data_IF_874447232143
#
_entry.id   IF_874447232143
#
_cell.length_a   1.000
_cell.length_b   1.000
_cell.length_c   1.000
_cell.angle_alpha   90.00
_cell.angle_beta   90.00
_cell.angle_gamma   90.00
#
_symmetry.space_group_name_H-M   'P 1'
#
loop_
_entity.id
_entity.type
_entity.pdbx_description
1 polymer ?
#
# COMPACT_ATOMS: atom_id res chain seq x y z
N UNK A 1 -13.59 30.21 -0.67
CA UNK A 1 -13.56 30.08 -2.08
C UNK A 1 -14.47 28.31 -2.04
N UNK A 2 -15.68 28.85 -3.36
CA UNK A 2 -16.34 27.00 -3.18
C UNK A 2 -15.14 26.09 -3.67
N UNK A 3 -15.75 25.05 -4.45
CA UNK A 3 -15.11 24.08 -5.07
C UNK A 3 -14.77 24.06 -6.12
N UNK A 4 -15.87 24.71 -7.24
CA UNK A 4 -15.69 25.21 -8.96
C UNK A 4 -14.57 26.53 -8.22
N UNK A 5 -14.70 27.19 -8.09
CA UNK A 5 -12.97 28.07 -7.79
C UNK A 5 -12.22 27.66 -7.37
N UNK A 6 -12.03 26.53 -7.18
CA UNK A 6 -10.65 25.85 -6.16
C UNK A 6 -10.18 24.97 -7.77
N UNK A 7 -11.04 24.14 -8.57
CA UNK A 7 -10.95 23.23 -9.26
C UNK A 7 -10.56 24.36 -10.86
N UNK A 8 -11.29 25.47 -11.07
CA UNK A 8 -10.33 26.03 -12.17
C UNK A 8 -9.06 26.69 -11.57
N UNK A 9 -8.62 26.76 -10.22
CA UNK A 9 -7.23 27.25 -10.11
C UNK A 9 -6.06 26.38 -10.32
N UNK A 10 -6.99 24.96 -9.27
CA UNK A 10 -6.04 23.32 -9.95
C UNK A 10 -5.86 23.06 -11.31
N UNK A 11 -6.78 23.47 -12.20
CA UNK A 11 -6.79 23.09 -13.88
C UNK A 11 -5.60 23.93 -14.69
N UNK A 12 -5.41 25.53 -13.47
CA UNK A 12 -4.47 26.40 -14.17
C UNK A 12 -3.28 26.22 -13.79
N UNK A 13 -3.16 26.01 -12.48
CA UNK A 13 -1.96 25.80 -12.40
C UNK A 13 -0.83 24.24 -11.52
N UNK A 14 -1.88 23.12 -12.10
CA UNK A 14 -1.38 22.14 -11.17
C UNK A 14 -1.31 20.74 -12.62
N UNK A 15 -0.34 20.07 -12.85
CA UNK A 15 -0.33 19.10 -14.02
C UNK A 15 -1.05 17.97 -14.19
N UNK A 16 -1.62 18.06 -15.41
CA UNK A 16 -2.65 16.63 -15.07
C UNK A 16 -2.19 15.28 -15.16
N UNK A 17 -1.51 15.10 -14.04
CA UNK A 17 -1.02 13.64 -13.55
C UNK A 17 -2.66 13.18 -13.39
N UNK A 18 -3.29 13.19 -12.73
CA UNK A 18 -4.38 12.71 -12.09
C UNK A 18 -5.85 13.04 -12.80
N UNK A 19 -6.58 11.78 -13.36
CA UNK A 19 -8.23 11.99 -13.80
C UNK A 19 -9.05 12.36 -11.89
N UNK A 20 -8.86 13.79 -11.68
CA UNK A 20 -9.20 14.64 -10.21
C UNK A 20 -10.84 14.04 -10.58
N UNK A 21 -11.46 13.55 -9.32
CA UNK A 21 -13.13 13.97 -9.13
C UNK A 21 -12.73 15.42 -8.58
N UNK A 22 -14.34 15.91 -8.75
CA UNK A 22 -14.30 17.11 -8.63
C UNK A 22 -14.92 17.60 -7.27
N UNK A 23 -14.44 17.17 -6.45
CA UNK A 23 -14.16 17.21 -5.24
C UNK A 23 -12.90 17.51 -4.06
N UNK A 24 -13.57 18.26 -3.45
CA UNK A 24 -12.61 19.40 -2.82
C UNK A 24 -12.23 19.38 -1.18
N UNK A 25 -11.96 18.51 -0.72
CA UNK A 25 -11.90 18.51 0.65
C UNK A 25 -10.87 19.08 1.10
N UNK A 26 -11.76 19.70 2.55
CA UNK A 26 -11.22 20.61 3.53
C UNK A 26 -10.61 20.49 4.51
N UNK A 27 -11.97 19.57 5.15
CA UNK A 27 -11.85 18.79 6.14
C UNK A 27 -11.96 17.61 6.89
N UNK A 28 -11.14 16.49 7.13
CA UNK A 28 -11.07 15.60 7.57
C UNK A 28 -11.13 14.82 9.04
N UNK A 29 -12.48 13.62 9.46
CA UNK A 29 -12.21 13.36 10.87
C UNK A 29 -12.75 11.56 10.85
N UNK A 30 -12.18 10.71 10.92
CA UNK A 30 -12.42 9.34 11.45
C UNK A 30 -12.55 9.39 9.71
N UNK A 31 -13.45 8.41 9.91
CA UNK A 31 -13.90 8.22 8.46
C UNK A 31 -15.07 8.88 7.47
N UNK A 32 -14.97 10.13 7.99
CA UNK A 32 -15.84 11.35 7.22
C UNK A 32 -14.86 12.71 6.62
N UNK A 33 -15.25 12.88 5.51
CA UNK A 33 -14.58 14.10 5.24
C UNK A 33 -15.40 15.11 4.96
N UNK A 34 -15.01 16.22 4.43
CA UNK A 34 -16.44 17.10 4.11
C UNK A 34 -15.49 18.45 3.05
N UNK A 35 -16.34 18.66 2.04
CA UNK A 35 -15.69 19.38 0.85
C UNK A 35 -15.96 21.09 1.64
N UNK A 36 -15.29 21.74 0.58
CA UNK A 36 -15.48 23.42 0.56
C UNK A 36 -16.64 24.23 0.14
N UNK A 37 -17.86 22.89 -0.41
CA UNK A 37 -19.02 23.32 -0.48
C UNK A 37 -19.95 22.87 1.20
N UNK A 38 -19.38 22.10 1.91
CA UNK A 38 -20.12 21.50 3.07
C UNK A 38 -20.59 20.03 3.39
N UNK A 39 -20.38 19.63 1.76
CA UNK A 39 -20.92 18.46 2.01
C UNK A 39 -20.13 17.55 2.26
N UNK A 40 -20.41 16.63 3.34
CA UNK A 40 -20.07 15.03 4.17
C UNK A 40 -20.14 13.98 2.77
N UNK A 41 -18.94 13.26 3.05
CA UNK A 41 -18.28 11.89 2.53
C UNK A 41 -17.91 10.85 3.64
N UNK A 42 -18.29 9.75 3.06
CA UNK A 42 -18.01 8.60 3.95
C UNK A 42 -16.93 8.14 3.19
N UNK A 43 -15.72 7.79 3.79
CA UNK A 43 -14.51 7.55 3.19
C UNK A 43 -14.35 6.42 3.08
N UNK A 44 -14.80 5.20 2.34
CA UNK A 44 -14.26 3.53 2.23
C UNK A 44 -12.41 3.83 1.12
N UNK A 45 -12.12 4.90 1.03
CA UNK A 45 -10.95 4.59 0.06
C UNK A 45 -9.95 4.87 1.16
N UNK A 46 -9.99 5.97 2.08
CA UNK A 46 -8.55 6.34 3.36
C UNK A 46 -7.36 6.74 2.51
N UNK A 47 -7.68 7.74 1.39
CA UNK A 47 -6.48 8.15 0.59
C UNK A 47 -5.74 7.24 -0.09
N UNK A 48 -6.36 6.12 -0.28
CA UNK A 48 -5.59 4.95 -0.95
C UNK A 48 -4.71 3.91 -0.22
N UNK A 49 -5.45 3.53 1.63
CA UNK A 49 -5.21 2.78 2.39
C UNK A 49 -3.82 3.42 2.80
N UNK A 50 -4.07 4.76 2.81
CA UNK A 50 -3.07 5.81 3.86
C UNK A 50 -3.16 6.25 5.04
N UNK A 51 -4.56 6.26 5.35
CA UNK A 51 -5.18 6.85 6.82
C UNK A 51 -5.57 5.53 7.31
N UNK A 52 -5.07 4.65 8.12
CA UNK A 52 -5.83 3.44 8.35
C UNK A 52 -6.44 4.23 10.13
N UNK A 53 -5.89 5.11 10.56
CA UNK A 53 -6.24 4.74 11.55
C UNK A 53 -7.19 6.09 12.02
N UNK A 54 -8.24 6.46 10.36
CA UNK A 54 -8.70 7.80 9.69
C UNK A 54 -7.93 8.92 10.22
N UNK A 55 -8.90 9.93 9.54
CA UNK A 55 -8.61 11.25 9.71
C UNK A 55 -8.65 11.97 10.69
N UNK A 56 -7.05 12.61 10.73
CA UNK A 56 -7.13 13.39 12.20
C UNK A 56 -6.87 12.55 13.15
N UNK A 57 -6.06 11.17 13.08
CA UNK A 57 -6.34 10.61 14.71
C UNK A 57 -5.90 11.29 15.47
N UNK A 58 -6.48 11.62 16.88
CA UNK A 58 -6.00 12.42 18.06
C UNK A 58 -4.39 12.52 18.57
N UNK A 59 -4.07 11.00 18.64
CA UNK A 59 -3.02 11.19 19.32
C UNK A 59 -1.56 10.92 17.76
N UNK A 60 -1.85 10.75 16.66
CA UNK A 60 -0.85 11.12 15.65
C UNK A 60 -0.82 12.72 15.55
N UNK A 61 -1.84 13.37 15.39
CA UNK A 61 -1.87 14.90 15.51
C UNK A 61 -1.14 14.99 16.58
N UNK A 62 -1.70 15.26 17.90
CA UNK A 62 -0.65 15.27 18.78
C UNK A 62 1.01 15.07 18.98
N UNK A 63 1.62 14.04 18.35
CA UNK A 63 2.85 14.16 18.09
C UNK A 63 3.04 14.68 16.79
N UNK A 64 2.55 14.96 15.92
CA UNK A 64 3.00 16.19 15.07
C UNK A 64 2.83 17.40 15.45
N UNK A 65 1.93 17.56 16.47
CA UNK A 65 2.02 18.85 16.52
C UNK A 65 3.24 19.28 18.17
N UNK A 66 3.29 18.62 18.79
CA UNK A 66 4.56 18.52 19.59
C UNK A 66 6.07 18.13 19.13
N UNK A 67 6.37 17.31 17.75
CA UNK A 67 7.33 17.31 17.16
C UNK A 67 7.43 18.32 16.33
N UNK A 68 6.79 19.14 15.67
CA UNK A 68 6.50 20.43 14.79
C UNK A 68 7.54 21.27 15.51
N UNK A 69 6.88 21.79 17.03
CA UNK A 69 7.45 22.63 17.96
C UNK A 69 8.98 22.48 18.53
N UNK A 70 9.41 21.15 18.25
CA UNK A 70 10.81 20.85 18.92
C UNK A 70 11.80 20.96 17.38
N UNK A 71 11.89 19.82 16.70
CA UNK A 71 12.53 19.82 15.67
C UNK A 71 11.47 19.12 14.54
N UNK A 72 11.93 20.14 13.05
CA UNK A 72 11.15 19.34 12.11
C UNK A 72 12.82 18.18 11.52
N UNK A 73 13.24 19.07 11.05
CA UNK A 73 14.37 17.97 10.36
C UNK A 73 16.06 18.68 10.78
N UNK A 74 16.90 17.37 10.79
CA UNK A 74 18.48 18.01 10.91
C UNK A 74 19.25 17.27 10.29
N UNK A 75 19.10 16.52 9.29
CA UNK A 75 19.90 15.59 8.57
C UNK A 75 20.62 14.31 8.99
N UNK A 76 20.05 13.50 7.99
CA UNK A 76 20.99 12.11 8.81
C UNK A 76 22.37 11.72 8.80
N UNK A 77 22.95 12.83 8.73
CA UNK A 77 24.46 13.01 9.58
C UNK A 77 24.40 13.21 10.63
N UNK A 78 23.52 13.22 11.65
CA UNK A 78 22.75 12.92 12.83
C UNK A 78 22.60 11.83 13.72
N UNK A 79 22.52 11.33 14.66
CA UNK A 79 21.63 10.09 15.40
C UNK A 79 20.27 10.80 15.49
N UNK A 80 19.17 10.69 15.39
CA UNK A 80 17.84 10.47 15.11
C UNK A 80 17.13 10.44 16.51
N UNK A 81 16.88 10.84 17.36
CA UNK A 81 16.29 9.56 18.69
C UNK A 81 14.99 9.10 18.35
N UNK A 82 14.00 9.60 17.12
CA UNK A 82 12.79 9.38 16.91
C UNK A 82 12.91 7.95 15.67
N UNK A 83 14.17 8.80 14.90
CA UNK A 83 14.26 7.68 13.93
C UNK A 83 14.74 5.77 14.64
N UNK A 84 15.68 6.26 15.54
CA UNK A 84 16.18 4.89 16.32
C UNK A 84 15.62 4.02 16.93
N UNK A 85 14.31 4.83 17.74
CA UNK A 85 13.15 4.05 18.46
C UNK A 85 11.95 3.56 17.42
N UNK A 86 11.94 3.99 16.08
CA UNK A 86 10.96 3.69 15.13
C UNK A 86 11.53 2.32 14.45
N UNK A 87 13.23 2.36 14.60
CA UNK A 87 13.74 1.37 13.56
C UNK A 87 13.50 -0.06 14.88
N UNK A 88 13.87 0.11 16.00
CA UNK A 88 13.50 -0.67 16.90
C UNK A 88 12.32 -1.60 16.97
N UNK A 89 11.29 -0.12 16.95
CA UNK A 89 9.97 -1.00 16.82
C UNK A 89 9.23 -1.40 16.07
N UNK A 90 9.28 -1.51 15.18
CA UNK A 90 9.78 -1.69 13.43
C UNK A 90 10.43 -3.55 13.61
N UNK A 91 11.70 -3.59 13.58
CA UNK A 91 12.14 -4.39 14.04
C UNK A 91 11.81 -5.84 15.12
N UNK A 92 11.83 -4.83 15.88
CA UNK A 92 10.98 -5.87 17.38
C UNK A 92 9.80 -6.44 17.10
N UNK A 93 9.21 -6.31 15.55
CA UNK A 93 8.10 -6.55 15.75
C UNK A 93 7.88 -7.23 14.39
N UNK A 94 8.49 -7.98 13.56
CA UNK A 94 9.20 -8.00 12.30
C UNK A 94 10.57 -8.70 12.47
N UNK A 95 10.35 -9.73 11.28
CA UNK A 95 11.50 -10.53 10.98
C UNK A 95 13.20 -10.06 10.72
N UNK A 96 12.79 -8.44 10.25
CA UNK A 96 13.94 -7.50 10.16
C UNK A 96 14.71 -7.27 11.12
N UNK A 97 16.19 -7.10 11.23
CA UNK A 97 16.79 -6.66 11.96
C UNK A 97 17.53 -5.27 11.78
N UNK A 98 17.26 -4.33 10.63
CA UNK A 98 17.45 -2.96 10.16
C UNK A 98 16.36 -2.35 9.70
N UNK A 99 15.89 -1.23 9.54
CA UNK A 99 15.52 -0.15 8.33
C UNK A 99 16.26 1.10 7.86
N UNK A 100 16.17 1.17 6.52
CA UNK A 100 16.21 2.33 6.00
C UNK A 100 15.12 3.13 5.44
N UNK A 101 15.11 4.34 5.93
CA UNK A 101 13.97 5.62 5.86
C UNK A 101 14.20 6.42 4.74
N UNK A 102 13.19 6.45 4.26
CA UNK A 102 12.94 7.12 2.75
C UNK A 102 11.08 7.99 3.15
N UNK A 103 10.64 8.76 1.92
CA UNK A 103 9.80 9.51 1.88
C UNK A 103 8.47 8.87 1.30
N UNK A 104 8.63 7.65 0.58
CA UNK A 104 7.65 7.02 -0.47
C UNK A 104 7.72 5.59 -0.37
N UNK A 105 6.83 4.81 -0.85
CA UNK A 105 6.74 3.92 -1.03
C UNK A 105 7.56 3.25 -2.25
N UNK A 106 7.43 4.01 -3.25
CA UNK A 106 8.34 3.99 -4.03
C UNK A 106 10.32 4.03 -4.15
N UNK A 107 10.53 4.96 -3.03
CA UNK A 107 11.70 5.22 -2.82
C UNK A 107 12.49 4.21 -1.89
N UNK A 108 11.24 3.28 -1.16
CA UNK A 108 11.45 1.95 -0.62
C UNK A 108 11.67 0.72 -1.06
N UNK A 109 10.75 1.04 -2.26
CA UNK A 109 11.19 0.06 -3.00
C UNK A 109 12.42 -0.06 -4.41
N UNK A 110 12.98 1.08 -4.55
CA UNK A 110 14.44 2.16 -5.06
C UNK A 110 15.36 1.14 -3.83
N UNK A 111 15.19 1.10 -2.65
CA UNK A 111 15.83 0.68 -2.11
C UNK A 111 16.37 -0.92 -2.07
N UNK A 112 14.79 -1.09 -2.03
CA UNK A 112 15.04 -2.90 -2.06
C UNK A 112 15.90 -3.19 -3.13
N UNK A 113 15.23 -3.00 -4.14
CA UNK A 113 16.17 -3.20 -5.68
C UNK A 113 17.16 -3.16 -5.58
N UNK A 114 18.12 -2.00 -4.96
CA UNK A 114 19.15 -1.72 -4.95
C UNK A 114 20.29 -2.46 -3.87
N UNK A 115 19.39 -2.67 -3.13
CA UNK A 115 19.95 -3.60 -2.40
C UNK A 115 20.41 -4.94 -2.43
N UNK A 116 18.72 -5.53 -2.81
CA UNK A 116 18.75 -6.92 -3.31
C UNK A 116 20.07 -6.85 -4.35
N UNK A 117 20.38 -6.44 -5.63
CA UNK A 117 21.44 -6.26 -6.87
C UNK A 117 22.48 -5.97 -5.75
N UNK A 118 22.57 -5.27 -5.14
CA UNK A 118 24.34 -4.94 -3.92
C UNK A 118 24.62 -6.34 -3.67
N UNK A 119 23.59 -6.97 -2.61
CA UNK A 119 23.63 -8.11 -2.03
C UNK A 119 24.40 -9.02 -2.85
N UNK A 120 23.64 -9.34 -4.00
CA UNK A 120 23.88 -10.70 -4.88
C UNK A 120 25.74 -10.22 -5.69
N UNK A 121 25.84 -9.15 -5.64
CA UNK A 121 27.12 -8.77 -6.48
C UNK A 121 28.33 -8.54 -5.52
N UNK A 122 28.07 -7.84 -3.98
CA UNK A 122 29.11 -7.78 -3.29
C UNK A 122 29.68 -8.60 -2.27
N UNK A 123 28.21 -9.40 -1.82
CA UNK A 123 28.19 -10.08 -0.62
C UNK A 123 28.07 -11.77 -0.65
N UNK A 124 27.06 -12.10 -1.81
CA UNK A 124 26.81 -13.39 -2.18
C UNK A 124 27.90 -14.13 -3.23
N UNK A 125 28.44 -12.94 -3.63
CA UNK A 125 29.68 -13.43 -4.32
C UNK A 125 29.33 -13.67 -6.47
N UNK A 126 27.78 -13.53 -6.70
CA UNK A 126 27.34 -13.43 -7.69
C UNK A 126 27.28 -12.30 -8.54
N UNK A 127 28.26 -11.85 -9.02
CA UNK A 127 28.45 -10.44 -9.84
C UNK A 127 27.41 -10.60 -11.28
N UNK A 128 27.04 -11.66 -11.68
CA UNK A 128 26.39 -11.67 -12.98
C UNK A 128 24.08 -11.68 -12.25
N UNK A 129 24.49 -12.02 -11.34
CA UNK A 129 23.18 -12.02 -10.76
C UNK A 129 22.26 -10.19 -10.44
N UNK A 130 21.67 -9.85 -11.04
CA UNK A 130 21.02 -8.76 -10.84
C UNK A 130 19.45 -8.36 -11.49
N UNK A 131 19.10 -9.07 -11.90
CA UNK A 131 17.25 -9.83 -12.43
C UNK A 131 16.54 -9.73 -11.31
N UNK A 132 15.42 -9.32 -11.55
CA UNK A 132 14.22 -9.80 -10.49
C UNK A 132 12.93 -9.68 -11.12
N UNK A 133 12.36 -10.80 -10.64
CA UNK A 133 10.98 -11.67 -11.22
C UNK A 133 10.21 -10.88 -10.30
N UNK A 134 8.98 -10.14 -11.05
CA UNK A 134 7.81 -9.24 -10.76
C UNK A 134 6.50 -9.95 -11.04
N UNK A 135 5.61 -9.28 -10.50
CA UNK A 135 4.42 -10.09 -11.10
C UNK A 135 3.67 -9.33 -12.44
N UNK A 136 2.82 -9.90 -13.24
CA UNK A 136 1.92 -8.91 -14.04
C UNK A 136 0.74 -8.61 -13.01
N UNK A 137 0.19 -6.90 -13.64
CA UNK A 137 -0.56 -6.18 -12.91
C UNK A 137 -0.23 -5.76 -11.21
N UNK A 138 1.12 -5.80 -10.87
CA UNK A 138 1.18 -5.42 -10.01
C UNK A 138 1.72 -4.25 -10.08
N UNK A 139 2.01 -3.37 -8.65
CA UNK A 139 2.17 -1.78 -9.09
C UNK A 139 3.31 -2.02 -7.60
N UNK A 140 4.45 -1.55 -8.07
CA UNK A 140 5.80 -1.02 -7.32
C UNK A 140 5.87 0.99 -6.99
N UNK A 141 5.71 1.66 -7.81
CA UNK A 141 6.07 2.70 -8.05
C UNK A 141 6.12 3.38 -9.09
N UNK A 142 6.54 5.06 -9.20
CA UNK A 142 6.33 5.63 -10.35
C UNK A 142 7.66 6.21 -10.87
N UNK A 143 9.00 5.83 -9.96
CA UNK A 143 10.14 6.00 -10.30
C UNK A 143 10.45 4.98 -11.68
N UNK A 144 12.02 5.21 -12.58
CA UNK A 144 12.27 4.41 -13.26
C UNK A 144 12.29 3.25 -12.75
N UNK A 145 13.19 2.94 -11.35
CA UNK A 145 12.76 1.26 -11.51
C UNK A 145 11.81 0.59 -11.01
N UNK A 146 10.96 1.63 -10.26
CA UNK A 146 9.60 0.91 -10.18
C UNK A 146 8.63 1.00 -11.02
N UNK A 147 8.73 1.83 -11.96
CA UNK A 147 8.30 1.83 -13.19
C UNK A 147 8.36 0.01 -13.83
N UNK A 148 9.58 0.06 -13.87
CA UNK A 148 10.30 -1.34 -14.56
C UNK A 148 9.86 -2.44 -13.62
N UNK A 149 9.55 -2.28 -12.90
CA UNK A 149 9.32 -3.63 -11.91
C UNK A 149 7.56 -3.84 -11.71
N UNK A 150 7.18 -2.73 -11.99
CA UNK A 150 5.89 -3.06 -12.28
C UNK A 150 5.08 -3.13 -13.50
N UNK A 151 3.95 -4.26 -13.16
CA UNK A 151 3.82 -5.36 -14.56
C UNK A 151 2.24 -4.72 -15.06
N UNK A 152 2.53 -3.56 -15.39
CA UNK A 152 1.19 -2.64 -15.89
C UNK A 152 2.22 -1.82 -17.36
N UNK A 153 1.60 -2.42 -18.31
CA UNK A 153 2.07 -1.97 -19.85
C UNK A 153 1.43 -0.08 -19.68
N UNK A 154 0.43 0.29 -19.44
CA UNK A 154 -0.13 1.37 -19.33
C UNK A 154 0.72 2.36 -18.57
N UNK A 155 1.30 2.17 -17.07
CA UNK A 155 1.96 2.71 -16.59
C UNK A 155 3.85 2.57 -17.32
N UNK A 156 4.38 2.10 -17.87
CA UNK A 156 5.22 2.05 -18.45
C UNK A 156 5.33 2.66 -20.02
N UNK A 157 4.58 2.60 -20.46
CA UNK A 157 4.41 3.28 -21.81
C UNK A 157 4.44 4.77 -21.99
N UNK A 158 5.55 4.89 -23.21
CA UNK A 158 6.45 6.40 -23.42
C UNK A 158 7.28 6.46 -22.04
N UNK A 159 7.80 5.56 -21.20
CA UNK A 159 8.97 6.10 -20.73
C UNK A 159 10.13 5.18 -20.78
N UNK A 160 9.93 4.25 -22.04
CA UNK A 160 11.72 3.64 -22.64
C UNK A 160 12.94 4.29 -22.93
N UNK A 161 13.70 4.14 -22.59
CA UNK A 161 14.25 2.81 -22.38
C UNK A 161 14.17 2.40 -21.02
N UNK A 162 13.33 1.78 -20.56
CA UNK A 162 12.82 1.10 -19.17
C UNK A 162 14.14 0.35 -18.49
N UNK A 163 14.32 0.20 -17.33
CA UNK A 163 15.68 -0.14 -16.36
C UNK A 163 15.82 -2.07 -16.58
N UNK A 164 16.38 -2.55 -17.38
CA UNK A 164 16.81 -4.04 -17.55
C UNK A 164 16.91 -4.28 -16.38
N UNK A 165 16.59 -6.10 -16.94
CA UNK A 165 16.39 -6.71 -15.79
C UNK A 165 15.77 -6.82 -14.94
N UNK A 166 14.08 -6.80 -14.85
CA UNK A 166 12.94 -6.84 -14.74
C UNK A 166 12.28 -7.78 -15.65
N UNK A 167 11.47 -9.14 -15.09
CA UNK A 167 10.61 -10.15 -15.90
C UNK A 167 9.73 -9.92 -15.42
N UNK A 168 8.16 -10.02 -15.40
CA UNK A 168 6.75 -10.32 -15.34
C UNK A 168 6.04 -11.71 -15.41
N UNK A 169 5.46 -12.42 -14.54
CA UNK A 169 5.20 -13.42 -14.34
C UNK A 169 3.82 -13.60 -14.20
N UNK A 170 2.34 -14.04 -14.63
CA UNK A 170 1.19 -14.14 -14.28
C UNK A 170 1.52 -14.18 -12.54
N UNK A 171 0.80 -13.76 -11.80
CA UNK A 171 0.14 -13.53 -10.55
C UNK A 171 -0.29 -14.83 -10.34
N UNK A 172 -0.27 -15.33 -8.98
CA UNK A 172 -0.63 -16.98 -8.44
C UNK A 172 0.04 -18.03 -9.44
N UNK A 173 0.95 -18.06 -10.14
CA UNK A 173 1.65 -19.07 -10.94
C UNK A 173 3.04 -19.19 -10.54
N UNK A 174 3.24 -20.54 -9.77
CA UNK A 174 5.10 -20.41 -9.35
C UNK A 174 5.34 -21.29 -10.72
N UNK A 175 4.56 -21.87 -11.61
CA UNK A 175 5.31 -22.73 -12.58
C UNK A 175 5.97 -21.92 -13.29
N UNK A 176 5.08 -20.67 -13.85
CA UNK A 176 5.44 -19.25 -15.01
C UNK A 176 6.88 -18.95 -13.85
N UNK A 177 6.76 -18.50 -12.77
CA UNK A 177 8.00 -18.34 -11.69
C UNK A 177 9.07 -18.91 -11.77
N UNK A 178 8.92 -20.30 -11.51
CA UNK A 178 9.98 -21.42 -11.77
C UNK A 178 10.68 -21.32 -13.31
N UNK A 179 9.88 -20.91 -14.00
CA UNK A 179 10.23 -20.95 -15.31
C UNK A 179 10.93 -19.61 -15.55
N UNK A 180 10.88 -18.35 -15.17
CA UNK A 180 11.40 -16.85 -15.49
C UNK A 180 13.02 -17.15 -14.56
N UNK A 181 13.09 -17.79 -13.33
CA UNK A 181 14.60 -18.16 -13.11
C UNK A 181 15.65 -18.44 -13.97
N UNK A 182 16.54 -17.22 -13.77
CA UNK A 182 17.98 -18.06 -14.87
C UNK A 182 19.13 -17.58 -13.54
N UNK A 183 20.45 -17.57 -14.23
CA UNK A 183 21.65 -17.30 -13.51
C UNK A 183 21.43 -16.21 -13.04
N UNK A 184 21.15 -14.72 -13.91
CA UNK A 184 21.34 -13.33 -13.48
C UNK A 184 20.18 -13.45 -12.52
N UNK A 185 19.17 -13.86 -12.33
CA UNK A 185 17.98 -13.43 -10.99
C UNK A 185 19.05 -13.47 -9.79
N UNK A 186 18.66 -12.27 -9.11
CA UNK A 186 19.10 -12.17 -7.70
C UNK A 186 17.72 -12.33 -6.70
N UNK A 187 16.48 -11.65 -7.21
CA UNK A 187 15.55 -11.82 -6.04
C UNK A 187 13.93 -11.79 -6.85
N UNK A 188 13.08 -12.16 -6.33
CA UNK A 188 11.54 -12.33 -6.52
C UNK A 188 11.20 -11.04 -5.47
N UNK A 189 10.70 -10.21 -6.34
CA UNK A 189 9.58 -9.01 -5.84
C UNK A 189 7.92 -9.22 -5.49
N UNK A 190 6.97 -9.28 -4.96
CA UNK A 190 5.57 -9.33 -5.12
C UNK A 190 4.98 -8.39 -4.48
N UNK A 191 3.90 -8.05 -4.36
CA UNK A 191 2.89 -7.50 -3.18
C UNK A 191 1.93 -9.15 -2.90
N UNK A 192 1.91 -9.53 -1.74
CA UNK A 192 1.52 -10.13 -0.94
C UNK A 192 0.18 -10.69 -1.55
N UNK A 193 -0.62 -8.98 -1.39
CA UNK A 193 -1.78 -9.00 -2.03
C UNK A 193 -1.68 -7.90 -2.91
N UNK A 194 -2.21 -7.97 -4.26
CA UNK A 194 -2.10 -7.13 -5.29
C UNK A 194 -3.04 -6.11 -4.66
N UNK A 195 -2.78 -4.77 -4.94
CA UNK A 195 -3.89 -3.97 -4.73
C UNK A 195 -4.24 -3.37 -5.77
N UNK A 196 -3.54 -2.64 -6.62
CA UNK A 196 -4.18 -1.77 -7.80
C UNK A 196 -3.85 -2.64 -8.92
N UNK A 197 -3.70 -4.06 -9.02
CA UNK A 197 -4.28 -5.15 -9.66
C UNK A 197 -5.90 -5.74 -10.04
N UNK A 198 -6.48 -4.91 -8.52
CA UNK A 198 -7.40 -5.86 -8.41
C UNK A 198 -7.93 -6.36 -7.33
N UNK A 199 -7.07 -6.07 -5.89
CA UNK A 199 -7.52 -6.84 -4.85
C UNK A 199 -7.30 -8.51 -5.53
N UNK A 200 -6.25 -8.75 -5.62
CA UNK A 200 -5.77 -10.20 -5.99
C UNK A 200 -5.47 -10.86 -4.91
N UNK A 201 -5.79 -11.76 -4.23
CA UNK A 201 -5.65 -12.60 -3.13
C UNK A 201 -4.70 -14.24 -3.77
N UNK A 202 -3.49 -13.91 -3.68
CA UNK A 202 -2.94 -15.55 -3.91
C UNK A 202 -3.78 -16.70 -3.19
N UNK A 203 -3.46 -17.73 -3.90
CA UNK A 203 -3.91 -19.21 -3.30
C UNK A 203 -2.97 -19.24 -1.85
N UNK A 204 -3.27 -20.27 -0.98
CA UNK A 204 -2.95 -20.15 0.94
C UNK A 204 -1.56 -20.68 0.34
N UNK A 205 -1.25 -21.18 -0.46
CA UNK A 205 0.64 -22.19 -0.48
C UNK A 205 1.13 -21.32 -1.55
N UNK A 206 0.51 -20.38 -2.64
CA UNK A 206 1.80 -19.70 -3.70
C UNK A 206 2.41 -19.16 -2.41
N UNK A 207 2.55 -17.89 -1.66
CA UNK A 207 3.74 -17.78 -1.28
C UNK A 207 5.01 -18.23 -0.25
N UNK A 208 4.53 -19.76 0.10
CA UNK A 208 5.26 -20.71 0.82
C UNK A 208 6.03 -21.02 -0.77
N UNK A 209 5.19 -21.03 -1.96
CA UNK A 209 6.29 -21.95 -3.00
C UNK A 209 7.12 -21.00 -3.27
N UNK A 210 6.80 -20.04 -3.28
CA UNK A 210 7.65 -18.69 -3.90
C UNK A 210 8.48 -18.51 -2.59
N UNK A 211 8.54 -18.66 -1.57
CA UNK A 211 9.50 -18.74 -0.67
C UNK A 211 10.54 -20.22 -0.96
N UNK A 212 9.80 -21.30 -0.81
CA UNK A 212 10.93 -22.19 -1.10
C UNK A 212 11.48 -22.20 -2.24
N UNK A 213 11.07 -21.47 -3.71
CA UNK A 213 11.79 -21.57 -5.05
C UNK A 213 12.78 -20.50 -4.69
N UNK A 214 12.76 -19.44 -4.09
CA UNK A 214 13.87 -18.76 -3.51
C UNK A 214 15.09 -19.00 -2.47
N UNK A 215 14.76 -20.05 -1.85
CA UNK A 215 15.80 -20.46 -0.89
C UNK A 215 16.47 -21.97 -1.51
N UNK A 216 15.36 -22.49 -2.44
CA UNK A 216 16.58 -23.22 -3.80
C UNK A 216 17.29 -23.21 -4.71
N UNK A 217 17.46 -21.80 -5.37
CA UNK A 217 17.84 -20.73 -6.03
C UNK A 217 18.55 -20.24 -5.21
N UNK A 218 19.00 -19.36 -4.21
CA UNK A 218 19.37 -18.57 -3.43
C UNK A 218 19.10 -17.45 -3.84
N UNK A 219 17.95 -16.85 -4.26
CA UNK A 219 17.24 -15.75 -4.41
C UNK A 219 16.97 -15.22 -3.06
N UNK A 220 16.84 -13.54 -3.32
CA UNK A 220 16.16 -13.09 -2.14
C UNK A 220 14.59 -12.81 -2.20
N UNK A 221 13.72 -13.07 -1.40
CA UNK A 221 12.42 -12.76 -1.43
C UNK A 221 12.26 -11.70 -1.00
N UNK A 222 11.59 -10.00 -1.80
CA UNK A 222 11.51 -9.32 -1.25
C UNK A 222 9.60 -9.36 -1.52
N UNK A 223 8.85 -8.71 -0.59
CA UNK A 223 7.75 -8.64 -0.23
C UNK A 223 7.27 -6.79 -0.42
N UNK A 224 6.61 -6.75 -1.56
CA UNK A 224 6.31 -5.02 -1.21
C UNK A 224 5.19 -4.80 -0.46
N UNK A 225 4.97 -4.74 1.26
CA UNK A 225 3.67 -4.39 1.98
C UNK A 225 3.10 -2.94 2.20
N UNK A 226 3.53 -1.64 0.97
CA UNK A 226 3.23 -0.74 0.90
C UNK A 226 1.60 -0.18 1.40
N UNK A 227 0.86 -1.15 0.55
CA UNK A 227 -0.72 -0.96 0.49
C UNK A 227 -1.13 -2.07 1.66
N UNK A 228 -0.56 -3.30 1.67
CA UNK A 228 -1.57 -4.15 2.84
C UNK A 228 -0.80 -4.54 4.51
N UNK A 229 0.39 -3.82 4.53
CA UNK A 229 0.89 -3.86 5.67
C UNK A 229 0.27 -2.69 6.73
N UNK A 230 1.25 -2.75 7.89
CA UNK A 230 0.30 -1.78 9.00
C UNK A 230 -1.08 -1.90 9.09
N UNK A 231 -1.50 -2.99 9.49
CA UNK A 231 -2.71 -3.72 10.18
C UNK A 231 -3.83 -3.71 8.94
N UNK A 232 -3.65 -3.58 8.08
CA UNK A 232 -4.91 -3.28 6.87
C UNK A 232 -5.68 -4.75 6.58
N UNK A 233 -4.59 -5.56 6.75
CA UNK A 233 -5.46 -7.05 6.73
C UNK A 233 -5.73 -7.62 8.16
N UNK A 234 -5.87 -7.27 9.18
CA UNK A 234 -5.87 -7.75 10.55
C UNK A 234 -4.90 -7.69 10.95
N UNK A 235 -3.58 -8.31 10.70
CA UNK A 235 -2.36 -8.66 10.96
C UNK A 235 -1.21 -7.46 10.66
N UNK A 236 -0.23 -6.95 11.44
CA UNK A 236 0.86 -5.94 11.05
C UNK A 236 1.14 -5.92 9.93
N UNK A 237 1.35 -7.08 9.34
CA UNK A 237 2.12 -7.47 8.33
C UNK A 237 1.26 -8.68 7.57
N UNK A 238 0.93 -8.26 6.15
CA UNK A 238 0.22 -9.44 5.58
C UNK A 238 0.83 -10.31 5.00
N UNK A 239 1.84 -10.50 4.93
CA UNK A 239 2.78 -11.81 5.33
C UNK A 239 2.80 -12.99 5.77
N UNK A 240 2.11 -12.74 7.21
CA UNK A 240 2.14 -13.01 8.56
C UNK A 240 0.31 -14.17 8.43
N UNK A 241 0.03 -13.76 6.94
CA UNK A 241 -1.17 -14.78 6.83
C UNK A 241 -0.76 -15.76 6.06
N UNK A 242 0.47 -15.81 5.53
CA UNK A 242 0.74 -17.17 4.49
C UNK A 242 1.79 -17.49 5.14
N UNK A 243 2.04 -17.20 6.46
CA UNK A 243 3.31 -17.83 7.44
C UNK A 243 4.43 -18.26 6.83
N UNK A 244 4.90 -17.08 5.83
CA UNK A 244 6.12 -16.94 5.27
C UNK A 244 6.85 -15.79 5.93
N UNK A 245 8.28 -15.75 5.78
CA UNK A 245 9.25 -15.02 6.18
C UNK A 245 9.92 -14.32 4.95
N UNK A 246 9.89 -12.93 4.55
CA UNK A 246 10.80 -12.29 3.61
C UNK A 246 12.19 -12.12 3.41
N UNK A 247 12.90 -11.95 3.26
CA UNK A 247 14.35 -11.49 3.59
C UNK A 247 14.20 -9.80 3.01
N UNK A 248 13.13 -8.73 2.59
CA UNK A 248 13.44 -7.46 2.56
C UNK A 248 11.85 -7.19 2.50
N UNK A 249 11.44 -6.20 2.94
CA UNK A 249 9.93 -6.10 3.24
C UNK A 249 10.13 -4.17 2.81
N UNK A 250 8.62 -3.67 1.93
CA UNK A 250 8.84 -2.45 1.90
C UNK A 250 7.71 -1.78 2.41
N UNK A 251 7.44 -0.74 3.25
CA UNK A 251 6.23 0.15 4.01
C UNK A 251 6.46 1.28 3.66
N UNK A 252 5.33 1.84 3.31
CA UNK A 252 4.69 3.66 3.60
C UNK A 252 3.44 3.54 4.03
N UNK A 253 2.46 4.61 2.88
CA UNK A 253 1.07 4.76 3.56
C UNK A 253 0.57 5.39 4.17
N UNK A 254 0.36 4.07 5.03
CA UNK A 254 -0.19 4.29 6.14
C UNK A 254 0.86 4.05 7.57
N UNK A 255 1.92 3.97 7.35
CA UNK A 255 3.01 3.93 8.63
C UNK A 255 3.29 4.89 9.62
N UNK A 256 3.00 6.00 8.83
CA UNK A 256 2.62 8.14 10.08
C UNK A 256 0.91 8.01 9.56
N UNK A 257 0.20 7.45 9.26
CA UNK A 257 -1.12 7.85 9.33
C UNK A 257 -1.07 9.38 8.38
N UNK A 258 -0.82 9.15 7.17
CA UNK A 258 -1.00 10.38 6.28
C UNK A 258 0.17 11.02 6.11
N UNK A 259 1.23 11.06 7.27
CA UNK A 259 2.59 11.56 7.00
C UNK A 259 3.57 11.11 5.89
N UNK A 260 4.10 11.69 4.81
CA UNK A 260 4.88 10.92 3.74
C UNK A 260 6.40 10.17 4.41
N UNK A 261 6.39 9.17 4.55
CA UNK A 261 6.79 7.99 4.96
C UNK A 261 7.20 6.82 4.20
N UNK A 262 8.22 6.57 3.73
CA UNK A 262 8.64 4.59 3.25
C UNK A 262 9.55 4.65 4.54
N UNK A 263 9.78 3.10 4.33
CA UNK A 263 10.79 1.99 4.80
C UNK A 263 10.88 1.03 4.02
N UNK A 264 12.35 0.47 3.72
CA UNK A 264 12.69 -0.55 3.91
C UNK A 264 13.35 -1.41 5.02
N UNK A 265 13.35 -2.24 4.87
CA UNK A 265 13.37 -3.49 6.55
C UNK A 265 14.07 -4.66 5.65
N UNK A 266 15.46 -5.28 6.63
CA UNK A 266 15.89 -6.07 6.11
C UNK A 266 16.55 -6.74 7.07
N UNK A 267 16.80 -8.20 6.77
CA UNK A 267 17.85 -8.58 7.71
C UNK A 267 19.07 -8.64 7.62
N UNK A 268 19.78 -8.77 8.33
CA UNK A 268 21.28 -8.15 9.00
C UNK A 268 22.38 -8.13 7.99
N UNK A 269 22.69 -9.97 7.78
CA UNK A 269 22.99 -10.81 6.94
C UNK A 269 22.89 -9.78 5.10
N UNK A 270 22.06 -9.40 4.80
CA UNK A 270 21.17 -8.75 3.63
C UNK A 270 22.08 -6.80 4.07
N UNK A 271 21.38 -6.72 4.88
CA UNK A 271 21.39 -4.82 5.51
C UNK A 271 22.89 -4.98 5.19
N UNK A 272 23.83 -5.48 5.88
CA UNK A 272 24.85 -5.06 5.61
C UNK A 272 26.00 -4.87 4.16
N UNK A 273 25.35 -5.01 3.16
CA UNK A 273 25.53 -4.56 1.90
C UNK A 273 25.14 -3.13 1.65
N UNK A 274 24.50 -2.92 2.56
CA UNK A 274 24.54 -1.33 2.48
C UNK A 274 25.34 -0.30 3.24
N UNK A 275 26.75 0.10 2.39
CA UNK A 275 27.54 1.07 3.69
C UNK A 275 27.70 2.52 3.74
N UNK A 276 28.42 3.22 4.55
CA UNK A 276 28.22 4.77 3.81
C UNK A 276 28.80 5.34 2.09
N UNK A 277 27.48 5.85 1.77
CA UNK A 277 27.69 6.70 0.41
C UNK A 277 27.27 5.64 -0.74
N UNK A 278 26.48 4.41 -0.02
CA UNK A 278 26.28 3.70 -1.41
C UNK A 278 24.30 3.76 -1.82
N UNK A 279 24.04 4.54 -0.50
CA UNK A 279 22.35 4.77 -1.14
C UNK A 279 21.95 5.60 0.62
N UNK A 280 20.68 6.84 0.23
CA UNK A 280 20.51 7.70 0.97
C UNK A 280 19.60 8.71 0.60
N UNK A 281 19.22 9.36 1.38
CA UNK A 281 17.71 10.20 1.48
C UNK A 281 17.81 11.62 2.29
N UNK A 282 17.78 12.25 2.00
CA UNK A 282 17.77 14.07 2.71
C UNK A 282 16.52 14.00 3.78
N UNK A 283 15.61 14.01 3.23
CA UNK A 283 14.55 13.75 4.60
C UNK A 283 13.99 12.63 4.69
N UNK A 284 14.33 11.59 4.09
CA UNK A 284 13.73 10.22 5.23
C UNK A 284 14.18 9.94 6.34
N UNK A 285 13.04 9.45 7.33
CA UNK A 285 13.31 9.65 8.71
C UNK A 285 13.59 10.57 9.30
N UNK A 286 13.02 11.69 8.85
CA UNK A 286 13.33 12.97 9.55
C UNK A 286 12.44 13.00 11.30
N UNK A 287 12.74 13.38 12.13
CA UNK A 287 12.20 13.75 13.28
C UNK A 287 10.47 13.73 13.58
N UNK A 288 10.00 14.56 12.46
CA UNK A 288 8.46 14.96 12.16
C UNK A 288 8.09 13.91 11.74
N UNK A 289 8.54 13.05 10.98
CA UNK A 289 7.66 11.96 9.99
C UNK A 289 7.88 10.63 11.47
N UNK A 290 8.98 10.38 11.78
CA UNK A 290 8.94 9.29 13.00
C UNK A 290 8.18 9.75 14.31
N UNK A 291 8.02 10.87 14.64
CA UNK A 291 7.55 10.74 15.17
C UNK A 291 5.65 10.40 15.28
N UNK A 292 5.33 10.86 13.97
CA UNK A 292 3.78 10.10 13.66
C UNK A 292 4.13 9.04 13.38
N UNK A 293 4.95 8.27 12.79
CA UNK A 293 4.92 6.90 12.47
C UNK A 293 4.68 5.83 14.04
N UNK A 294 5.89 6.40 14.85
CA UNK A 294 5.54 6.00 16.16
C UNK A 294 3.96 5.83 16.73
N UNK A 295 3.33 6.58 16.78
CA UNK A 295 2.52 7.34 17.81
C UNK A 295 1.08 6.32 16.67
N UNK A 296 0.98 6.14 15.69
CA UNK A 296 0.53 5.15 14.85
C UNK A 296 0.76 3.95 15.33
N UNK A 297 2.30 3.18 14.73
CA UNK A 297 2.61 1.88 15.79
C UNK A 297 1.93 1.19 16.85
N UNK A 298 2.12 2.77 17.60
CA UNK A 298 1.66 2.58 18.84
C UNK A 298 0.40 2.19 18.89
N UNK A 299 -0.59 2.46 18.37
CA UNK A 299 -2.24 2.68 18.29
C UNK A 299 -2.69 1.24 17.65
N UNK A 300 -2.08 1.19 16.76
CA UNK A 300 -2.04 -0.75 15.81
C UNK A 300 -1.64 -1.66 16.89
N UNK A 301 -1.03 -1.58 18.00
CA UNK A 301 -0.34 -2.42 18.60
C UNK A 301 -1.31 -2.72 20.19
N UNK A 302 -1.36 -1.28 20.71
CA UNK A 302 -2.04 -1.42 22.05
C UNK A 302 -3.14 -1.16 22.11
N UNK A 303 -3.89 -0.40 21.09
CA UNK A 303 -5.76 0.24 20.98
C UNK A 303 -6.31 -0.80 20.58
N UNK A 304 -6.01 -2.35 20.37
CA UNK A 304 -6.94 -3.29 20.16
C UNK A 304 -7.36 -3.50 18.00
N UNK A 305 -6.77 -2.17 17.21
CA UNK A 305 -7.13 -2.00 16.10
C UNK A 305 -6.84 -3.04 15.03
N UNK A 306 -5.34 -3.84 15.52
CA UNK A 306 -5.45 -5.06 14.48
C UNK A 306 -6.59 -6.03 14.73
N UNK A 307 -7.41 -6.13 15.68
CA UNK A 307 -8.50 -7.41 16.05
C UNK A 307 -9.76 -6.81 15.26
N UNK A 308 -9.84 -5.38 15.64
CA UNK A 308 -11.18 -4.39 15.15
C UNK A 308 -11.04 -4.49 13.19
N UNK A 309 -9.68 -4.63 12.76
CA UNK A 309 -9.90 -4.42 11.27
C UNK A 309 -10.27 -5.72 10.57
N UNK A 310 -10.03 -6.88 11.71
CA UNK A 310 -10.32 -8.21 11.29
C UNK A 310 -11.99 -8.66 11.28
N UNK A 311 -12.71 -8.03 12.78
CA UNK A 311 -13.28 -8.50 13.02
C UNK A 311 -15.11 -7.23 11.29
N UNK A 312 -14.07 -6.32 11.47
CA UNK A 312 -14.83 -5.36 11.03
C UNK A 312 -14.92 -5.61 9.03
N UNK A 313 -13.46 -6.61 8.99
CA UNK A 313 -13.33 -6.82 7.40
C UNK A 313 -14.12 -8.31 7.27
N UNK A 314 -14.46 -8.83 8.31
CA UNK A 314 -15.05 -9.95 8.22
C UNK A 314 -17.07 -9.27 7.88
N UNK A 315 -17.09 -8.67 8.64
CA UNK A 315 -18.44 -7.87 8.74
C UNK A 315 -18.38 -7.31 7.12
N UNK A 316 -18.01 -6.34 6.73
CA UNK A 316 -17.73 -5.72 5.49
C UNK A 316 -18.43 -6.77 4.51
N UNK A 317 -16.80 -7.89 4.11
CA UNK A 317 -16.86 -9.14 3.39
C UNK A 317 -18.16 -9.50 3.28
N UNK A 318 -18.92 -9.70 4.51
CA UNK A 318 -20.34 -10.69 4.37
C UNK A 318 -22.13 -9.83 4.03
N UNK A 319 -21.43 -8.18 4.27
CA UNK A 319 -22.42 -7.34 3.85
C UNK A 319 -22.34 -7.11 2.23
N UNK A 320 -21.11 -7.65 1.86
CA UNK A 320 -21.14 -7.27 0.30
C UNK A 320 -21.46 -8.74 -0.17
N UNK A 321 -20.64 -9.77 0.30
CA UNK A 321 -21.79 -10.93 -0.24
C UNK A 321 -23.02 -10.99 -0.42
N UNK A 322 -23.58 -10.51 0.90
CA UNK A 322 -25.08 -10.37 0.47
C UNK A 322 -25.60 -9.45 -0.56
N UNK A 323 -24.96 -8.13 -0.85
CA UNK A 323 -25.03 -7.66 -2.56
C UNK A 323 -24.59 -8.44 -3.87
N UNK A 324 -23.68 -9.29 -3.57
CA UNK A 324 -23.94 -10.28 -4.48
C UNK A 324 -24.86 -11.53 -4.88
N UNK A 325 -25.43 -12.16 -3.35
CA UNK A 325 -26.64 -12.61 -3.61
C UNK A 325 -27.88 -11.97 -4.15
N UNK A 326 -27.92 -10.37 -3.63
CA UNK A 326 -29.33 -9.37 -4.40
C UNK A 326 -28.87 -9.30 -5.95
N UNK A 327 -27.70 -9.33 -6.74
CA UNK A 327 -27.08 -8.67 -7.47
C UNK A 327 -26.58 -9.08 -8.76
N UNK A 328 -26.56 -10.74 -8.91
CA UNK A 328 -25.69 -11.60 -9.36
C UNK A 328 -25.71 -11.48 -10.60
N UNK A 329 -26.51 -10.61 -11.14
CA UNK A 329 -26.18 -9.92 -12.94
C UNK A 329 -25.22 -9.06 -12.49
N UNK A 330 -24.78 -8.50 -12.07
CA UNK A 330 -23.79 -6.84 -11.68
C UNK A 330 -22.55 -7.29 -11.13
N UNK A 331 -22.57 -8.01 -9.89
CA UNK A 331 -21.76 -8.38 -8.98
C UNK A 331 -20.70 -9.63 -9.49
N UNK A 332 -19.35 -10.02 -9.98
CA UNK A 332 -18.89 -11.71 -9.97
C UNK A 332 -18.53 -11.94 -9.38
N UNK A 333 -17.87 -11.33 -8.12
CA UNK A 333 -17.38 -12.32 -6.88
C UNK A 333 -17.39 -11.24 -6.32
N UNK A 334 -17.02 -11.62 -4.87
CA UNK A 334 -16.43 -10.39 -3.69
C UNK A 334 -15.00 -11.10 -3.21
N UNK A 335 -13.93 -10.54 -2.73
CA UNK A 335 -12.69 -11.27 -1.97
C UNK A 335 -11.96 -10.16 -1.33
N UNK A 336 -11.13 -10.76 -0.12
CA UNK A 336 -10.87 -9.46 0.68
C UNK A 336 -10.12 -10.57 1.74
N UNK A 337 -8.79 -9.88 2.71
CA UNK A 337 -8.31 -10.14 3.93
C UNK A 337 -8.58 -8.73 4.69
N UNK A 338 -9.03 -9.07 6.07
CA UNK A 338 -9.37 -7.78 6.65
C UNK A 338 -10.15 -6.64 6.24
N UNK A 339 -9.71 -5.66 6.30
CA UNK A 339 -10.17 -4.48 5.08
C UNK A 339 -9.42 -4.21 3.71
N UNK A 340 -9.11 -5.06 3.43
CA UNK A 340 -8.24 -5.33 2.30
C UNK A 340 -9.31 -5.91 1.04
N UNK A 341 -10.60 -5.07 0.17
CA UNK A 341 -11.68 -5.83 0.31
C UNK A 341 -11.76 -4.97 -1.20
N UNK A 342 -12.02 -6.60 -2.59
CA UNK A 342 -12.63 -5.89 -3.53
C UNK A 342 -13.35 -6.76 -4.40
N UNK A 343 -14.48 -5.93 -4.67
CA UNK A 343 -15.98 -6.64 -5.34
C UNK A 343 -15.59 -6.51 -6.87
N UNK A 344 -15.67 -7.88 -7.64
CA UNK A 344 -15.15 -7.95 -9.20
C UNK A 344 -17.07 -7.22 -9.64
N UNK A 345 -17.06 -7.22 -10.78
CA UNK A 345 -18.29 -6.25 -11.53
C UNK A 345 -18.18 -6.82 -12.71
N UNK A 346 -19.42 -7.17 -13.18
CA UNK A 346 -19.29 -7.56 -14.75
C UNK A 346 -19.69 -6.24 -15.82
N UNK A 347 -20.03 -5.22 -15.46
CA UNK A 347 -19.46 -4.09 -16.31
C UNK A 347 -18.51 -3.01 -15.40
N UNK A 348 -17.95 -1.93 -16.49
CA UNK A 348 -17.20 -1.03 -15.82
C UNK A 348 -17.61 -0.62 -14.30
N UNK A 349 -16.94 -0.03 -13.68
CA UNK A 349 -17.00 0.39 -12.51
C UNK A 349 -17.19 1.90 -11.96
N UNK A 350 -17.15 2.64 -13.20
CA UNK A 350 -16.49 4.36 -13.45
C UNK A 350 -18.10 5.12 -12.86
N UNK A 351 -18.73 4.53 -13.28
CA UNK A 351 -20.41 5.19 -13.27
C UNK A 351 -20.97 4.65 -11.53
N UNK A 352 -20.51 3.57 -11.07
CA UNK A 352 -20.75 3.41 -9.49
C UNK A 352 -19.92 4.65 -8.74
N UNK A 353 -19.00 4.25 -8.69
CA UNK A 353 -18.19 5.67 -8.30
C UNK A 353 -18.34 6.90 -8.58
N UNK A 354 -19.15 6.98 -9.43
CA UNK A 354 -19.16 8.71 -9.77
C UNK A 354 -20.87 8.70 -8.77
N UNK A 355 -21.74 7.81 -8.82
CA UNK A 355 -23.03 7.83 -8.27
C UNK A 355 -22.76 7.57 -6.90
N UNK A 356 -21.62 6.96 -6.10
CA UNK A 356 -21.19 7.03 -4.95
C UNK A 356 -21.06 8.21 -4.45
N UNK A 357 -19.88 8.90 -5.42
CA UNK A 357 -19.73 10.54 -5.15
C UNK A 357 -20.88 11.58 -4.87
N UNK A 358 -21.45 11.35 -5.71
CA UNK A 358 -23.04 12.02 -5.76
C UNK A 358 -23.79 12.25 -4.53
N UNK A 359 -24.16 10.86 -4.00
CA UNK A 359 -24.37 10.08 -2.59
C UNK A 359 -23.56 10.29 -1.41
N UNK A 360 -22.41 11.18 -1.56
CA UNK A 360 -21.60 11.19 -0.42
C UNK A 360 -20.86 9.94 0.00
N UNK A 361 -20.55 9.39 -0.79
CA UNK A 361 -19.88 7.97 -0.45
C UNK A 361 -18.24 8.30 -1.24
N UNK A 362 -17.08 7.77 -1.28
CA UNK A 362 -15.80 8.18 -1.40
C UNK A 362 -15.30 6.30 -1.53
N UNK A 363 -15.55 6.12 -2.85
CA UNK A 363 -15.02 4.67 -3.39
C UNK A 363 -14.10 4.92 -4.53
N UNK A 364 -13.25 3.93 -5.02
CA UNK A 364 -12.46 3.71 -6.32
C UNK A 364 -12.71 2.63 -7.08
N UNK A 365 -12.43 2.36 -8.89
CA UNK A 365 -12.35 1.06 -9.05
C UNK A 365 -11.15 0.96 -9.62
N UNK A 366 -10.11 -0.06 -9.30
CA UNK A 366 -9.16 -1.19 -9.84
C UNK A 366 -9.56 -1.68 -11.04
N UNK A 367 -8.58 -1.61 -11.92
CA UNK A 367 -9.41 -2.45 -13.14
C UNK A 367 -10.39 -2.78 -13.79
N UNK A 368 -10.27 -1.38 -14.16
CA UNK A 368 -12.06 -1.12 -14.46
C UNK A 368 -13.11 -1.69 -14.46
N UNK A 369 -13.11 -2.86 -13.15
CA UNK A 369 -13.94 -3.73 -12.89
C UNK A 369 -14.17 -4.11 -11.59
N UNK A 370 -13.21 -3.72 -10.82
CA UNK A 370 -13.03 -3.83 -8.94
C UNK A 370 -13.13 -2.83 -8.29
N UNK A 371 -14.34 -2.83 -7.64
CA UNK A 371 -14.55 -2.05 -6.34
C UNK A 371 -13.87 -2.06 -5.82
N UNK A 372 -12.83 -1.51 -4.77
CA UNK A 372 -12.06 -1.68 -4.19
C UNK A 372 -12.77 -1.06 -2.98
N UNK A 373 -12.49 -1.61 -1.25
CA UNK A 373 -12.76 -0.94 -0.36
C UNK A 373 -11.54 -0.92 0.77
N UNK A 374 -10.93 0.23 0.91
CA UNK A 374 -10.16 0.20 1.98
C UNK A 374 -10.26 1.27 3.10
N UNK A 375 -11.46 0.92 3.59
CA UNK A 375 -11.68 2.20 4.65
C UNK A 375 -10.62 2.37 5.89
N UNK A 376 -10.76 3.09 6.96
CA UNK A 376 -9.82 3.41 7.91
C UNK A 376 -9.98 2.33 8.78
N UNK A 377 -9.12 1.54 9.52
CA UNK A 377 -9.29 0.22 10.17
C UNK A 377 -10.43 0.50 11.73
N UNK A 378 -10.71 1.71 11.95
CA UNK A 378 -11.38 2.32 12.90
C UNK A 378 -12.73 2.99 12.24
N UNK A 379 -13.20 1.79 11.25
CA UNK A 379 -15.03 2.24 11.22
C UNK A 379 -15.80 1.27 11.74
N UNK A 380 -16.84 1.89 11.97
CA UNK A 380 -17.73 0.74 12.88
C UNK A 380 -18.77 0.59 12.06
N UNK A 381 -19.39 -0.57 12.35
CA UNK A 381 -20.62 -1.38 12.01
C UNK A 381 -21.10 -0.29 11.25
N UNK A 382 -21.78 0.91 11.96
CA UNK A 382 -22.92 1.90 11.66
C UNK A 382 -22.45 2.41 10.15
N UNK A 383 -21.34 2.78 9.76
CA UNK A 383 -20.34 3.42 9.05
C UNK A 383 -20.62 1.98 7.24
N UNK A 384 -20.14 0.70 7.96
CA UNK A 384 -20.55 -0.30 7.01
C UNK A 384 -21.69 -0.07 6.51
N UNK A 385 -23.24 -0.11 7.64
CA UNK A 385 -24.23 -0.28 7.27
C UNK A 385 -24.65 1.09 6.05
N UNK A 386 -24.28 2.00 6.72
CA UNK A 386 -24.77 3.20 5.62
C UNK A 386 -23.94 3.31 4.23
N UNK A 387 -22.79 2.85 4.28
CA UNK A 387 -21.95 2.59 2.33
C UNK A 387 -22.74 1.38 1.86
N UNK A 388 -23.15 0.12 2.86
CA UNK A 388 -24.18 -0.46 1.87
C UNK A 388 -25.27 -0.29 1.55
N UNK A 389 -25.65 0.32 2.22
CA UNK A 389 -27.09 1.16 2.34
C UNK A 389 -27.16 2.14 0.55
N UNK A 390 -26.13 2.63 0.61
CA UNK A 390 -25.66 3.48 -0.88
C UNK A 390 -25.63 3.09 -1.59
N UNK A 391 -24.58 1.46 -1.66
CA UNK A 391 -24.08 1.02 -2.48
C UNK A 391 -25.37 0.13 -3.37
N UNK A 392 -26.18 -0.02 -2.44
CA UNK A 392 -27.44 -0.87 -2.72
C UNK A 392 -28.49 -0.20 -3.30
N UNK A 393 -28.43 0.86 -2.88
CA UNK A 393 -29.63 1.71 -3.88
C UNK A 393 -28.88 2.20 -5.39
N UNK A 394 -27.64 2.44 -5.44
CA UNK A 394 -26.42 2.62 -7.06
C UNK A 394 -26.83 1.40 -7.73
N UNK A 395 -26.87 0.06 -7.17
CA UNK A 395 -26.42 -1.02 -7.74
C UNK A 395 -28.10 -1.29 -8.29
N UNK A 396 -29.33 -1.41 -7.53
CA UNK A 396 -30.48 -1.48 -7.84
C UNK A 396 -30.92 -0.27 -9.41
N UNK A 397 -30.33 1.11 -9.39
CA UNK A 397 -30.48 1.59 -10.52
C UNK A 397 -29.73 1.29 -11.92
N UNK A 398 -28.62 0.49 -11.82
CA UNK A 398 -27.80 -0.01 -12.78
C UNK A 398 -28.70 -0.44 -14.02
N UNK A 399 -29.21 -0.24 -14.88
CA UNK A 399 -30.03 -0.85 -15.99
C UNK A 399 -28.97 -2.10 -16.43
N UNK A 400 -29.76 -3.64 -16.26
CA UNK A 400 -28.94 -4.56 -16.85
C UNK A 400 -29.42 -4.61 -18.25
#
# INVERSE_FOLDING_TARGET
MNSQQWIEKSDKYIMKTYGRYPIVPVRGEGCQLWDADGKRYLDFLAGVAVNNLGHCHPKVVKALQEQAATMIHCSNYYQIPQQIELAELLCSNSFADQAFFCNSGAEANEAAIKLARKYSRDISGRPERYAIITAADSFHGRTMATVSATGQEKVQRFFDPLLHGFSHVPFNDIEAMAAAVTDETCAVMLEPIQGEGGVNIPDHDYLSKVRDLCDQHGLLLILDEVQVGMGRTGKLFAHEHFGITPDIMTLAKALAGGAPIGTMLAKADIAQAFVPGTHGSTFGGNPLVCAAALATIRVLLEDGILNRAEEMGEYLLGELEGLHTRFPGLIKNVRGIGLMIGMGLTIPGGDIVKAGHERGLLLNVTHDTVLRFVPPLTVSKAEVDEMIGILASILAEVKQ
#
